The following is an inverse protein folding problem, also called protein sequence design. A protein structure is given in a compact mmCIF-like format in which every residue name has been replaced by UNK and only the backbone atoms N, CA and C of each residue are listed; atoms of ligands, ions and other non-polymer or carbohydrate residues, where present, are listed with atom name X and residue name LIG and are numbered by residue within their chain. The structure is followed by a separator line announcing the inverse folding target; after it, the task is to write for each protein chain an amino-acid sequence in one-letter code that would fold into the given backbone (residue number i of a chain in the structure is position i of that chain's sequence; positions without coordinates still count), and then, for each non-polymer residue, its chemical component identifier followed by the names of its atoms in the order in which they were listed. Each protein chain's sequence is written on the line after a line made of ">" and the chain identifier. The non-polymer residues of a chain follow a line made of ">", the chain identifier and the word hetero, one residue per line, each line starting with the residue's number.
data_IF_464790015778
#
_entry.id   IF_464790015778
#
_cell.length_a   1.000
_cell.length_b   1.000
_cell.length_c   1.000
_cell.angle_alpha   90.00
_cell.angle_beta   90.00
_cell.angle_gamma   90.00
#
_symmetry.space_group_name_H-M   'P 1'
#
loop_
_entity.id
_entity.type
_entity.pdbx_description
1 polymer ?
#
# COMPACT_ATOMS: atom_id res chain seq x y z
N UNK A 1 14.07 38.06 54.11
CA UNK A 1 15.54 38.41 53.15
C UNK A 1 15.97 37.04 53.38
N UNK A 2 16.48 36.51 52.60
CA UNK A 2 17.43 35.77 51.99
C UNK A 2 16.97 33.99 52.46
N UNK A 3 17.23 32.99 51.59
CA UNK A 3 17.79 31.72 51.49
C UNK A 3 17.86 31.61 50.37
N UNK A 4 19.52 31.01 50.07
CA UNK A 4 19.95 30.78 48.75
C UNK A 4 20.14 28.96 48.48
N UNK A 5 19.29 28.99 47.49
CA UNK A 5 19.75 27.29 46.62
C UNK A 5 20.13 27.51 45.10
N UNK A 6 21.36 27.17 44.96
CA UNK A 6 21.61 26.87 43.99
C UNK A 6 21.08 25.91 42.86
N UNK A 7 21.11 26.00 41.44
CA UNK A 7 21.51 24.89 40.45
C UNK A 7 20.30 23.51 40.25
N UNK A 8 20.20 23.69 38.89
CA UNK A 8 20.19 22.34 38.11
C UNK A 8 18.88 20.97 38.74
N UNK A 9 18.18 21.29 37.72
CA UNK A 9 17.48 19.76 37.15
C UNK A 9 17.72 19.40 35.48
N UNK A 10 18.70 18.84 35.79
CA UNK A 10 18.66 18.39 34.34
C UNK A 10 17.84 17.39 33.45
N UNK A 11 17.63 17.29 32.18
CA UNK A 11 17.22 16.08 31.38
C UNK A 11 15.87 15.70 30.98
N UNK A 12 15.56 16.54 29.83
CA UNK A 12 14.19 16.25 29.43
C UNK A 12 14.51 16.42 28.04
N UNK A 13 15.99 15.71 27.43
CA UNK A 13 16.72 15.25 26.19
C UNK A 13 15.99 13.64 26.44
N UNK A 14 14.55 12.93 26.01
CA UNK A 14 14.79 12.01 25.72
C UNK A 14 15.15 11.92 24.10
N UNK A 15 16.59 11.65 24.37
CA UNK A 15 17.05 10.60 23.27
C UNK A 15 16.12 9.53 22.18
N UNK A 16 15.55 10.13 20.87
CA UNK A 16 15.07 8.90 20.26
C UNK A 16 16.48 8.84 19.38
N UNK A 17 17.28 7.48 19.84
CA UNK A 17 17.90 6.53 19.37
C UNK A 17 16.69 5.91 19.63
N UNK A 18 15.67 5.16 18.76
CA UNK A 18 15.07 4.42 18.06
C UNK A 18 16.27 3.49 17.38
N UNK A 19 16.38 1.89 17.87
CA UNK A 19 17.11 1.15 17.39
C UNK A 19 16.57 0.45 16.05
N UNK A 20 17.33 0.64 14.80
CA UNK A 20 16.86 0.23 13.22
C UNK A 20 16.08 -0.72 13.17
N UNK A 21 16.43 -1.82 14.42
CA UNK A 21 15.16 -3.09 14.32
C UNK A 21 13.43 -2.55 15.00
N UNK A 22 13.55 -1.52 15.68
CA UNK A 22 12.06 -1.09 16.23
C UNK A 22 11.44 -0.68 15.15
N UNK A 23 12.18 0.59 14.51
CA UNK A 23 11.41 1.47 13.39
C UNK A 23 10.91 0.62 12.35
N UNK A 24 12.27 -0.01 11.74
CA UNK A 24 11.67 -1.37 10.90
C UNK A 24 10.39 -2.24 11.06
N UNK A 25 9.96 -2.56 11.94
CA UNK A 25 8.94 -3.52 12.77
C UNK A 25 7.82 -2.83 12.79
N UNK A 26 8.02 -1.92 13.14
CA UNK A 26 6.63 -1.09 13.17
C UNK A 26 6.37 -0.48 11.98
N UNK A 27 6.67 -0.23 11.05
CA UNK A 27 6.66 -0.19 10.07
C UNK A 27 5.97 -1.25 8.93
N UNK A 28 6.69 -2.31 9.21
CA UNK A 28 6.12 -3.80 8.51
C UNK A 28 4.84 -3.80 9.19
N UNK A 29 4.25 -3.06 10.07
CA UNK A 29 2.89 -3.87 10.89
C UNK A 29 2.10 -2.22 10.49
N UNK A 30 2.41 -1.45 10.36
CA UNK A 30 1.82 -0.50 9.32
C UNK A 30 1.01 -0.47 7.86
N UNK A 31 2.18 -1.22 7.32
CA UNK A 31 2.16 -2.07 5.82
C UNK A 31 1.26 -2.83 5.88
N UNK A 32 1.21 -3.94 6.96
CA UNK A 32 0.15 -5.04 6.94
C UNK A 32 -1.12 -4.22 7.08
N UNK A 33 -1.05 -3.37 8.38
CA UNK A 33 -2.36 -2.99 8.15
C UNK A 33 -2.74 -1.88 7.31
N UNK A 34 -2.60 -1.12 6.69
CA UNK A 34 -2.60 -0.31 5.25
C UNK A 34 -3.66 -1.42 4.00
N UNK A 35 -2.48 -2.95 4.23
CA UNK A 35 -2.95 -3.89 2.97
C UNK A 35 -3.96 -4.23 3.32
N UNK A 36 -4.38 -5.17 4.66
CA UNK A 36 -5.68 -5.04 5.15
C UNK A 36 -6.29 -4.21 4.82
N UNK A 37 -6.53 -3.14 5.00
CA UNK A 37 -7.74 -1.71 4.87
C UNK A 37 -7.92 -1.58 3.03
N UNK A 38 -7.19 -1.74 2.67
CA UNK A 38 -6.81 -2.08 1.09
C UNK A 38 -7.38 -3.01 0.57
N UNK A 39 -7.33 -4.28 1.31
CA UNK A 39 -8.04 -5.55 0.95
C UNK A 39 -9.61 -5.30 0.64
N UNK A 40 -10.30 -5.02 2.43
CA UNK A 40 -11.58 -4.58 2.02
C UNK A 40 -11.88 -3.73 1.34
N UNK A 41 -11.03 -2.77 0.86
CA UNK A 41 -11.39 -1.51 -0.27
C UNK A 41 -11.71 -2.89 -1.74
N UNK A 42 -11.16 -3.73 -1.89
CA UNK A 42 -10.95 -4.26 -3.06
C UNK A 42 -11.90 -5.08 -3.40
N UNK A 43 -12.41 -5.72 -2.23
CA UNK A 43 -13.63 -6.63 -2.05
C UNK A 43 -15.02 -6.13 -2.29
N UNK A 44 -15.08 -4.30 -1.84
CA UNK A 44 -15.94 -4.15 -2.11
C UNK A 44 -16.53 -3.24 -3.88
N UNK A 45 -15.43 -3.55 -4.62
CA UNK A 45 -15.29 -3.27 -5.96
C UNK A 45 -15.59 -4.37 -6.94
N UNK A 46 -16.63 -4.23 -7.57
CA UNK A 46 -16.94 -4.66 -8.84
C UNK A 46 -16.24 -5.34 -9.84
N UNK A 47 -16.24 -6.50 -10.65
CA UNK A 47 -15.49 -6.99 -11.49
C UNK A 47 -15.47 -5.73 -12.47
N UNK A 48 -16.22 -4.87 -13.07
CA UNK A 48 -16.11 -3.79 -13.89
C UNK A 48 -15.26 -2.74 -13.51
N UNK A 49 -15.37 -2.10 -11.97
CA UNK A 49 -14.93 -1.54 -11.18
C UNK A 49 -13.13 -2.06 -11.99
N UNK A 50 -12.72 -3.12 -11.58
CA UNK A 50 -11.80 -3.33 -11.71
C UNK A 50 -11.37 -3.92 -12.94
N UNK A 51 -11.79 -3.86 -13.92
CA UNK A 51 -11.83 -3.58 -15.61
C UNK A 51 -11.52 -2.70 -15.59
N UNK A 52 -12.43 -1.69 -15.55
CA UNK A 52 -11.89 0.20 -15.38
C UNK A 52 -10.93 0.51 -15.39
N UNK A 53 -10.13 -0.07 -14.14
CA UNK A 53 -9.08 0.55 -13.24
C UNK A 53 -7.92 -0.54 -14.45
N UNK A 54 -8.14 -1.67 -14.85
CA UNK A 54 -7.07 -1.68 -15.45
C UNK A 54 -6.96 -1.02 -17.16
N UNK A 55 -8.22 -0.49 -17.52
CA UNK A 55 -7.98 0.03 -18.50
C UNK A 55 -7.37 1.44 -18.59
N UNK A 56 -7.86 1.97 -17.45
CA UNK A 56 -6.62 3.32 -16.95
C UNK A 56 -5.07 3.33 -16.59
N UNK A 57 -5.20 2.25 -15.67
CA UNK A 57 -3.52 1.64 -15.87
C UNK A 57 -3.12 1.39 -16.95
N UNK A 58 -3.42 0.77 -18.26
CA UNK A 58 -3.24 0.44 -19.40
C UNK A 58 -2.51 1.94 -19.77
N UNK A 59 -3.17 2.70 -20.18
CA UNK A 59 -2.91 3.99 -20.60
C UNK A 59 -2.19 4.80 -20.08
N UNK A 60 -1.53 4.88 -18.87
CA UNK A 60 -0.79 5.53 -17.97
C UNK A 60 0.72 4.56 -18.43
N UNK A 61 0.57 2.84 -18.56
CA UNK A 61 1.55 2.60 -19.04
C UNK A 61 1.96 2.33 -20.66
N UNK A 62 1.10 2.80 -21.25
CA UNK A 62 1.19 2.71 -22.90
C UNK A 62 0.87 1.64 -23.27
N UNK A 63 0.26 0.51 -22.83
CA UNK A 63 -0.41 -0.96 -22.86
C UNK A 63 -1.17 -1.29 -23.34
N UNK A 64 -1.54 -2.23 -23.98
CA UNK A 64 -3.22 -3.08 -23.92
C UNK A 64 -3.63 -3.32 -23.00
N UNK A 65 -4.71 -3.34 -22.59
CA UNK A 65 -5.78 -3.18 -21.58
C UNK A 65 -5.51 -5.05 -20.76
N UNK A 66 -5.76 -5.66 -22.02
CA UNK A 66 -5.81 -7.21 -21.84
C UNK A 66 -4.69 -7.74 -21.03
N UNK A 67 -3.42 -6.83 -21.29
CA UNK A 67 -2.24 -7.53 -20.91
C UNK A 67 -2.09 -7.56 -19.01
N UNK A 68 -3.05 -6.24 -18.26
CA UNK A 68 -3.31 -6.17 -17.13
C UNK A 68 -4.42 -7.01 -16.74
N UNK A 69 -5.31 -7.39 -17.66
CA UNK A 69 -6.43 -8.25 -16.91
C UNK A 69 -6.17 -9.40 -17.08
N UNK A 70 -5.29 -10.07 -18.07
CA UNK A 70 -4.57 -11.12 -18.06
C UNK A 70 -3.86 -11.43 -17.08
N UNK A 71 -2.80 -11.01 -16.43
CA UNK A 71 -1.72 -10.73 -15.96
C UNK A 71 -2.26 -10.88 -14.47
N UNK A 72 -3.51 -10.33 -14.37
CA UNK A 72 -4.25 -10.09 -12.46
C UNK A 72 -5.49 -11.06 -12.68
N UNK A 73 -4.96 -12.17 -13.41
CA UNK A 73 -5.92 -13.36 -13.55
C UNK A 73 -7.53 -12.82 -13.62
N UNK A 74 -8.10 -11.50 -14.19
CA UNK A 74 -9.26 -11.46 -14.36
C UNK A 74 -9.98 -11.31 -15.91
N UNK A 75 -9.46 -12.54 -16.31
CA UNK A 75 -10.15 -12.85 -17.82
C UNK A 75 -11.03 -13.15 -18.19
N UNK A 76 -11.81 -13.58 -17.10
CA UNK A 76 -13.27 -14.32 -16.78
C UNK A 76 -14.20 -12.88 -16.42
N UNK A 77 -13.63 -11.94 -15.53
CA UNK A 77 -14.48 -10.41 -15.44
C UNK A 77 -15.70 -10.32 -16.07
N UNK A 78 -15.60 -10.28 -17.31
CA UNK A 78 -16.28 -9.89 -17.86
C UNK A 78 -17.79 -10.88 -18.17
N UNK A 79 -17.53 -11.70 -17.69
CA UNK A 79 -18.91 -12.97 -17.56
C UNK A 79 -19.68 -12.65 -16.56
N UNK A 80 -19.43 -12.20 -15.41
CA UNK A 80 -20.49 -11.55 -14.24
C UNK A 80 -19.74 -10.32 -14.21
N UNK A 81 -19.53 -9.16 -14.83
CA UNK A 81 -19.20 -7.81 -14.26
C UNK A 81 -19.82 -7.27 -13.08
N UNK A 82 -20.92 -7.55 -12.13
CA UNK A 82 -21.63 -7.18 -11.07
C UNK A 82 -20.96 -7.83 -9.80
N UNK A 83 -20.46 -9.00 -10.23
CA UNK A 83 -19.62 -9.75 -9.06
C UNK A 83 -18.60 -9.10 -8.80
N UNK A 84 -18.87 -9.73 -6.83
CA UNK A 84 -17.88 -8.40 -6.42
C UNK A 84 -15.99 -9.33 -6.09
N UNK A 85 -15.44 -8.40 -6.23
CA UNK A 85 -13.77 -8.90 -6.36
C UNK A 85 -13.53 -9.98 -4.92
N UNK A 86 -12.70 -10.95 -5.06
CA UNK A 86 -13.16 -11.89 -4.04
C UNK A 86 -11.17 -12.42 -3.65
N UNK A 87 -10.77 -11.97 -5.15
CA UNK A 87 -9.08 -11.97 -4.87
C UNK A 87 -8.28 -11.52 -3.88
N UNK A 88 -6.92 -11.66 -4.22
CA UNK A 88 -5.97 -11.17 -3.52
C UNK A 88 -5.84 -9.66 -3.41
N UNK A 89 -4.91 -9.46 -2.59
CA UNK A 89 -4.42 -7.36 -2.84
C UNK A 89 -3.67 -7.55 -4.43
N UNK A 90 -3.60 -6.46 -4.70
CA UNK A 90 -2.66 -6.43 -6.05
C UNK A 90 -1.54 -6.52 -5.69
N UNK A 91 -0.57 -6.00 -4.35
CA UNK A 91 0.85 -6.44 -4.10
C UNK A 91 1.20 -7.64 -4.45
N UNK A 92 -0.04 -8.45 -4.08
CA UNK A 92 0.16 -9.73 -3.93
C UNK A 92 0.61 -10.57 -5.25
N UNK A 93 -0.25 -10.11 -6.32
CA UNK A 93 -0.27 -10.75 -7.55
C UNK A 93 1.15 -10.69 -8.73
N UNK A 94 1.76 -11.66 -8.04
CA UNK A 94 3.53 -12.31 -8.43
C UNK A 94 2.86 -11.97 -9.95
N UNK A 95 1.93 -12.20 -11.21
CA UNK A 95 2.33 -12.24 -12.50
C UNK A 95 1.88 -10.45 -12.66
N UNK A 96 1.81 -9.61 -11.70
CA UNK A 96 2.12 -8.37 -12.52
C UNK A 96 3.65 -7.48 -11.90
N UNK A 97 4.17 -6.80 -12.83
CA UNK A 97 4.93 -6.28 -12.32
C UNK A 97 4.71 -5.04 -11.54
N UNK A 98 6.11 -4.80 -10.75
CA UNK A 98 6.10 -3.41 -9.77
C UNK A 98 5.79 -2.35 -10.78
N UNK A 99 5.99 -1.66 -11.83
CA UNK A 99 5.20 -1.03 -12.38
C UNK A 99 4.18 -1.14 -12.48
N UNK A 100 3.34 -2.36 -13.00
CA UNK A 100 2.22 -2.94 -13.09
C UNK A 100 0.90 -2.47 -11.72
N UNK A 101 1.49 -3.13 -10.74
CA UNK A 101 1.02 -2.57 -9.42
C UNK A 101 0.50 -1.34 -8.92
N UNK A 102 1.71 -0.67 -8.97
CA UNK A 102 2.21 0.69 -8.96
C UNK A 102 0.95 1.30 -9.60
N UNK A 103 0.73 1.56 -11.27
CA UNK A 103 -0.39 1.98 -11.47
C UNK A 103 -1.64 1.56 -11.46
N UNK A 104 -2.45 0.21 -11.29
CA UNK A 104 -3.35 -0.30 -10.87
C UNK A 104 -3.70 0.19 -9.46
N UNK A 105 -2.57 0.38 -8.50
CA UNK A 105 -3.16 0.60 -6.76
C UNK A 105 -3.27 2.39 -7.14
N UNK A 106 -2.33 2.80 -7.82
CA UNK A 106 -3.00 4.30 -8.23
C UNK A 106 -4.01 4.38 -8.22
N UNK A 107 -4.27 4.07 -9.41
CA UNK A 107 -5.75 4.37 -9.89
C UNK A 107 -7.08 3.73 -9.49
N UNK A 108 -6.82 3.12 -8.45
CA UNK A 108 -7.76 2.58 -7.30
C UNK A 108 -7.60 3.58 -5.70
N UNK A 109 -6.99 4.55 -5.97
CA UNK A 109 -6.30 5.33 -4.79
C UNK A 109 -5.55 4.90 -3.50
N UNK A 110 -5.29 3.44 -4.30
CA UNK A 110 -4.15 2.70 -3.25
C UNK A 110 -3.15 3.17 -3.30
N UNK A 111 -1.81 2.92 -2.08
CA UNK A 111 -0.43 3.11 -2.09
C UNK A 111 0.28 1.94 -1.94
N UNK A 112 1.23 2.08 -2.64
CA UNK A 112 2.27 0.63 -2.32
C UNK A 112 2.72 0.81 -0.81
N UNK A 113 3.07 -0.19 0.04
CA UNK A 113 3.60 -0.44 1.56
C UNK A 113 4.94 -0.66 1.35
N UNK A 114 5.55 -1.67 -0.29
CA UNK A 114 7.02 -1.43 -0.12
C UNK A 114 7.71 -0.31 -0.55
N UNK A 115 7.00 0.57 -0.70
CA UNK A 115 7.63 1.74 -1.39
C UNK A 115 7.70 2.65 0.09
N UNK A 116 6.84 2.71 1.48
CA UNK A 116 7.15 3.20 2.42
C UNK A 116 8.40 2.33 3.03
N UNK A 117 8.54 0.88 2.99
CA UNK A 117 9.99 -0.20 3.57
C UNK A 117 11.14 0.21 2.77
N UNK A 118 10.88 0.87 1.25
CA UNK A 118 12.83 1.53 0.78
C UNK A 118 12.85 2.37 1.49
N UNK A 119 12.28 3.11 1.76
CA UNK A 119 12.72 4.52 2.80
C UNK A 119 13.53 4.70 3.62
N UNK A 120 13.76 3.58 4.51
CA UNK A 120 14.23 3.58 5.75
C UNK A 120 15.54 2.97 5.44
N UNK A 121 16.08 3.12 4.54
CA UNK A 121 17.38 2.43 4.41
C UNK A 121 18.43 3.47 5.17
#
# INVERSE_FOLDING_TARGET
>A
MMADISKENKGIEKNIKGKPDTEKAALVQEVARMKATQLELLHKKTHQDLINAAYKAADELKIAPWVLIRAAGWGNFTEDRGALYKGEHIDDIDTLTEEQKEALMGVLGMRSGWELIKKVK
#
